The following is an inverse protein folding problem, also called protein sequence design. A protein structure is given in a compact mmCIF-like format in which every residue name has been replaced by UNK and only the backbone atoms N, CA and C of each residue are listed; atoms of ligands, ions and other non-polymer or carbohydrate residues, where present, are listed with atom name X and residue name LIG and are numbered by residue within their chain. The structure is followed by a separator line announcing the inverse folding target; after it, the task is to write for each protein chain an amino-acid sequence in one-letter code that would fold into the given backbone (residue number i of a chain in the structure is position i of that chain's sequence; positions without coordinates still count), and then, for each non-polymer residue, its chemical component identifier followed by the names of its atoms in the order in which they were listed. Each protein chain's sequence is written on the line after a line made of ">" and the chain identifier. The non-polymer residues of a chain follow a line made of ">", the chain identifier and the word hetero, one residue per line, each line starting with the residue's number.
data_IF_279155506443
#
_entry.id   IF_279155506443
#
_cell.length_a   1.000
_cell.length_b   1.000
_cell.length_c   1.000
_cell.angle_alpha   90.00
_cell.angle_beta   90.00
_cell.angle_gamma   90.00
#
_symmetry.space_group_name_H-M   'P 1'
#
loop_
_entity.id
_entity.type
_entity.pdbx_description
1 polymer ?
#
# COMPACT_ATOMS: atom_id res chain seq x y z
N UNK A 1 10.05 31.19 1.93
CA UNK A 1 10.65 29.97 2.08
C UNK A 1 9.57 29.07 1.75
N UNK A 2 10.19 27.82 1.18
CA UNK A 2 9.32 27.39 0.87
C UNK A 2 9.38 25.91 1.76
N UNK A 3 8.14 25.57 1.58
CA UNK A 3 8.13 24.49 2.43
C UNK A 3 7.90 23.24 2.15
N UNK A 4 8.87 22.19 3.10
CA UNK A 4 9.10 20.82 2.89
C UNK A 4 7.80 19.97 3.69
N UNK A 5 7.89 19.14 3.48
CA UNK A 5 6.87 18.27 4.35
C UNK A 5 6.64 16.42 4.44
N UNK A 6 6.84 16.74 5.28
CA UNK A 6 7.24 15.11 5.99
C UNK A 6 5.99 14.40 6.19
N UNK A 7 5.23 13.47 6.19
CA UNK A 7 4.63 12.95 6.53
C UNK A 7 4.43 11.55 6.95
N UNK A 8 4.50 11.25 8.13
CA UNK A 8 4.94 9.80 8.91
C UNK A 8 3.50 8.79 9.35
N UNK A 9 3.96 7.48 8.84
CA UNK A 9 2.97 6.22 8.98
C UNK A 9 3.77 5.67 10.00
N UNK A 10 3.47 4.73 11.16
CA UNK A 10 2.47 5.53 11.93
C UNK A 10 2.75 7.01 11.99
N UNK A 11 1.61 8.03 12.44
CA UNK A 11 1.59 9.05 12.85
C UNK A 11 2.68 9.40 14.64
N UNK A 12 3.63 10.71 14.20
CA UNK A 12 4.53 10.12 15.89
C UNK A 12 3.67 10.52 16.74
N UNK A 13 2.17 10.91 16.68
CA UNK A 13 1.82 11.12 18.09
C UNK A 13 0.47 9.90 18.23
N UNK A 14 0.48 8.64 17.65
CA UNK A 14 -0.26 7.60 17.84
C UNK A 14 0.15 7.34 19.33
N UNK A 15 -0.54 7.28 20.32
CA UNK A 15 -0.68 7.32 21.76
C UNK A 15 0.11 5.58 21.74
N UNK A 16 1.43 5.90 22.25
CA UNK A 16 2.44 4.88 22.41
C UNK A 16 1.74 3.38 23.31
N UNK A 17 1.67 2.67 22.53
CA UNK A 17 1.00 1.10 23.18
C UNK A 17 -0.62 1.49 22.06
N UNK A 18 -1.35 2.31 21.37
CA UNK A 18 -2.12 1.91 20.36
C UNK A 18 -1.78 0.88 19.25
N UNK A 19 -2.70 -0.03 18.64
CA UNK A 19 -2.30 -0.75 17.44
C UNK A 19 -1.93 0.21 15.93
N UNK A 20 -2.52 1.00 16.09
CA UNK A 20 -2.30 2.02 15.06
C UNK A 20 -0.69 2.77 14.99
N UNK A 21 0.34 2.63 16.05
CA UNK A 21 1.78 2.91 16.47
C UNK A 21 2.52 1.90 15.81
N UNK A 22 1.91 0.78 15.52
CA UNK A 22 2.89 -0.32 15.29
C UNK A 22 3.22 -0.09 13.73
N UNK A 23 5.12 -0.57 13.41
CA UNK A 23 5.60 -0.72 11.78
C UNK A 23 4.64 -1.50 11.47
N UNK A 24 4.65 -1.13 9.88
CA UNK A 24 4.27 -2.36 9.18
C UNK A 24 4.82 -3.19 8.50
N UNK A 25 4.33 -4.51 9.31
CA UNK A 25 4.68 -5.87 9.07
C UNK A 25 5.06 -6.43 7.55
N UNK A 26 6.20 -6.95 7.33
CA UNK A 26 6.31 -7.48 5.48
C UNK A 26 7.06 -8.69 5.59
N UNK A 27 6.45 -9.41 5.02
CA UNK A 27 7.99 -10.77 4.82
C UNK A 27 8.66 -10.43 3.44
N UNK A 28 10.03 -11.26 3.75
CA UNK A 28 10.12 -10.98 1.89
C UNK A 28 9.10 -11.37 0.36
N UNK A 29 8.60 -12.18 0.81
CA UNK A 29 7.60 -12.76 -0.17
C UNK A 29 6.54 -11.59 -1.02
N UNK A 30 5.96 -10.94 0.64
CA UNK A 30 4.97 -9.85 0.06
C UNK A 30 5.91 -8.58 -0.30
N UNK A 31 6.77 -8.13 -0.02
CA UNK A 31 7.68 -7.02 0.12
C UNK A 31 7.38 -6.07 -1.31
N UNK A 32 7.51 -6.43 -2.22
CA UNK A 32 7.43 -5.80 -3.63
C UNK A 32 5.65 -6.08 -3.64
N UNK A 33 4.66 -6.83 -3.52
CA UNK A 33 3.60 -6.18 -3.49
C UNK A 33 3.01 -4.88 -2.61
N UNK A 34 3.67 -5.12 -1.46
CA UNK A 34 3.32 -3.72 -0.34
C UNK A 34 3.81 -2.64 -0.92
N UNK A 35 5.11 -2.91 -1.46
CA UNK A 35 5.44 -1.31 -1.55
C UNK A 35 4.78 -1.18 -2.82
N UNK A 36 4.77 -1.83 -4.22
CA UNK A 36 4.15 -1.81 -4.96
C UNK A 36 2.53 -0.88 -4.40
N UNK A 37 1.87 -1.41 -3.71
CA UNK A 37 0.53 -0.85 -3.17
C UNK A 37 0.80 0.22 -2.62
N UNK A 38 1.79 0.68 -1.30
CA UNK A 38 2.06 1.92 -1.27
C UNK A 38 2.28 2.87 -2.23
N UNK A 39 3.19 2.65 -3.09
CA UNK A 39 3.53 3.61 -3.70
C UNK A 39 2.60 4.33 -4.95
N UNK A 40 1.90 3.47 -5.72
CA UNK A 40 1.05 3.21 -6.38
C UNK A 40 -0.14 4.37 -6.39
N UNK A 41 -0.60 3.79 -4.63
CA UNK A 41 -1.64 4.36 -3.66
C UNK A 41 -1.31 5.88 -3.82
N UNK A 42 0.03 6.19 -3.49
CA UNK A 42 0.17 7.51 -3.50
C UNK A 42 0.76 8.68 -4.78
N UNK A 43 1.10 7.59 -5.65
CA UNK A 43 1.27 8.16 -7.37
C UNK A 43 0.18 8.76 -7.74
N UNK A 44 -1.25 7.65 -7.70
CA UNK A 44 -2.24 7.78 -7.85
C UNK A 44 -3.19 9.67 -7.73
N UNK A 45 -2.79 9.41 -5.73
CA UNK A 45 -3.34 10.52 -5.51
C UNK A 45 -2.47 11.81 -5.94
N UNK A 46 -1.56 11.63 -6.29
CA UNK A 46 -0.99 12.74 -6.21
C UNK A 46 -1.24 13.63 -7.27
N UNK A 47 -0.90 15.05 -7.57
CA UNK A 47 -1.53 15.94 -8.29
C UNK A 47 -0.46 16.25 -9.70
N UNK A 48 -0.47 14.86 -10.46
CA UNK A 48 0.71 14.81 -11.59
C UNK A 48 -0.16 14.93 -12.68
N UNK A 49 0.05 16.11 -13.19
CA UNK A 49 -0.82 16.66 -14.34
C UNK A 49 -0.21 15.58 -15.48
N UNK A 50 -0.90 15.10 -16.41
CA UNK A 50 -1.14 13.92 -17.62
C UNK A 50 0.30 14.89 -18.35
N UNK A 51 1.45 14.23 -18.46
CA UNK A 51 2.26 14.94 -19.72
C UNK A 51 1.48 15.70 -21.01
N UNK A 52 1.01 16.78 -21.23
CA UNK A 52 1.25 17.20 -22.41
C UNK A 52 2.10 16.96 -23.47
N UNK A 53 1.75 15.71 -24.21
CA UNK A 53 2.59 16.60 -26.05
C UNK A 53 3.08 17.77 -25.39
N UNK A 54 4.25 18.22 -25.51
CA UNK A 54 4.81 19.58 -26.49
C UNK A 54 4.41 19.30 -27.55
N UNK A 55 3.23 20.03 -27.62
CA UNK A 55 2.60 20.45 -28.59
C UNK A 55 3.62 22.19 -28.99
N UNK A 56 4.57 21.43 -30.00
CA UNK A 56 5.11 23.10 -30.25
C UNK A 56 7.01 23.20 -30.69
N UNK A 57 7.05 21.92 -31.42
CA UNK A 57 8.23 23.00 -32.33
C UNK A 57 7.73 21.69 -33.89
N UNK A 58 6.97 21.45 -34.58
CA UNK A 58 6.76 21.11 -35.64
C UNK A 58 5.58 22.23 -36.44
N UNK A 59 6.33 22.98 -36.92
CA UNK A 59 5.74 24.30 -37.56
C UNK A 59 5.34 23.21 -38.71
N UNK A 60 3.85 23.19 -39.06
CA UNK A 60 3.13 22.73 -40.53
C UNK A 60 2.36 21.57 -39.74
N UNK A 61 1.46 21.58 -39.65
CA UNK A 61 0.31 20.50 -40.50
C UNK A 61 -1.07 20.76 -39.97
N UNK A 62 -1.79 21.17 -41.01
CA UNK A 62 -3.03 21.23 -40.45
C UNK A 62 -3.79 19.31 -40.43
N UNK A 63 -3.70 19.48 -39.43
CA UNK A 63 -4.45 17.74 -38.88
C UNK A 63 -5.26 18.19 -37.91
N UNK A 64 -6.66 17.54 -39.05
CA UNK A 64 -7.80 17.55 -38.25
C UNK A 64 -8.05 16.35 -37.26
N UNK A 65 -6.91 16.09 -36.45
CA UNK A 65 -7.04 14.65 -35.49
C UNK A 65 -7.66 15.18 -33.94
N UNK A 66 -8.69 14.68 -33.70
CA UNK A 66 -9.21 13.82 -32.55
C UNK A 66 -7.97 14.27 -31.17
N UNK A 67 -7.94 15.25 -30.58
CA UNK A 67 -7.43 14.90 -29.45
C UNK A 67 -8.36 14.20 -28.35
N UNK A 68 -8.60 12.79 -28.90
CA UNK A 68 -9.45 11.96 -28.16
C UNK A 68 -9.31 12.14 -26.27
N UNK A 69 -10.25 13.10 -25.62
CA UNK A 69 -10.48 13.39 -24.06
C UNK A 69 -9.87 12.18 -23.31
N UNK A 70 -9.00 11.21 -23.91
CA UNK A 70 -8.46 9.70 -23.08
C UNK A 70 -7.29 10.05 -22.24
N UNK A 71 -6.42 11.34 -22.73
CA UNK A 71 -5.33 12.00 -22.50
C UNK A 71 -5.06 12.86 -20.72
N UNK A 72 -6.41 13.77 -21.37
CA UNK A 72 -6.13 14.49 -20.34
C UNK A 72 -6.93 14.13 -18.78
N UNK A 73 -7.36 12.77 -18.66
CA UNK A 73 -7.09 12.18 -17.22
C UNK A 73 -6.61 10.80 -16.57
N UNK A 74 -5.88 11.02 -15.56
CA UNK A 74 -5.23 9.15 -15.06
C UNK A 74 -6.67 8.85 -14.94
N UNK A 75 -6.42 7.81 -15.53
CA UNK A 75 -7.26 6.49 -15.57
C UNK A 75 -6.93 5.75 -14.33
N UNK A 76 -8.39 5.46 -13.39
CA UNK A 76 -7.78 4.49 -11.99
C UNK A 76 -7.53 3.22 -12.13
N UNK A 77 -7.03 1.96 -11.78
CA UNK A 77 -7.08 1.02 -12.17
C UNK A 77 -7.37 -0.09 -10.42
N UNK A 78 -7.82 -0.55 -10.66
CA UNK A 78 -8.15 -1.23 -9.31
C UNK A 78 -6.82 -2.89 -9.26
N UNK A 79 -6.30 -2.90 -8.36
CA UNK A 79 -4.86 -4.27 -8.13
C UNK A 79 -5.85 -4.72 -6.65
N UNK A 80 -5.34 -5.65 -7.09
CA UNK A 80 -5.41 -6.90 -5.18
C UNK A 80 -4.00 -7.51 -5.91
N UNK A 81 -3.61 -7.66 -4.50
CA UNK A 81 -2.43 -9.34 -4.34
C UNK A 81 -3.09 -9.96 -3.25
N UNK A 82 -2.81 -11.15 -3.62
CA UNK A 82 -3.19 -12.59 -2.46
C UNK A 82 -2.20 -12.39 -1.32
N UNK A 83 -0.75 -12.09 -1.98
CA UNK A 83 0.23 -11.72 -0.74
C UNK A 83 -0.08 -10.80 0.13
N UNK A 84 -1.80 -9.82 0.02
CA UNK A 84 -1.83 -8.90 0.99
C UNK A 84 -3.26 -9.04 1.34
N UNK A 85 -3.43 -10.55 1.17
CA UNK A 85 -5.07 -10.96 2.14
C UNK A 85 -5.79 -10.28 0.81
N UNK A 86 -5.94 -10.10 -0.07
CA UNK A 86 -6.66 -9.19 -1.33
C UNK A 86 -7.38 -8.00 -0.85
N UNK A 87 -6.78 -7.04 -0.26
CA UNK A 87 -6.43 -6.28 -0.02
C UNK A 87 -6.64 -5.33 -1.25
N UNK A 88 -7.44 -4.17 -2.03
CA UNK A 88 -7.82 -3.54 -3.43
C UNK A 88 -7.17 -2.49 -2.80
N UNK A 89 -6.29 -1.84 -4.36
CA UNK A 89 -5.87 -0.79 -3.99
C UNK A 89 -6.22 0.27 -4.93
N UNK A 90 -6.18 1.14 -5.53
CA UNK A 90 -6.32 1.88 -6.96
C UNK A 90 -4.92 2.32 -7.21
N UNK A 91 -4.58 1.74 -9.12
CA UNK A 91 -3.31 2.79 -9.16
C UNK A 91 -3.47 3.59 -10.31
N UNK A 92 -2.48 4.06 -11.00
CA UNK A 92 -2.44 4.62 -12.42
C UNK A 92 -3.11 3.78 -13.70
N UNK A 93 -3.39 3.49 -14.90
CA UNK A 93 -3.31 2.50 -16.11
C UNK A 93 -1.75 2.45 -16.34
N UNK A 94 -1.39 4.21 -16.66
CA UNK A 94 -0.16 4.13 -17.27
C UNK A 94 1.18 4.81 -16.03
N UNK A 95 1.83 4.41 -15.39
CA UNK A 95 3.00 4.46 -14.05
C UNK A 95 4.27 5.70 -15.35
N UNK A 96 4.90 6.11 -13.94
CA UNK A 96 6.17 6.66 -14.69
C UNK A 96 7.16 5.40 -15.36
N UNK A 97 7.77 5.73 -16.27
CA UNK A 97 8.72 4.83 -16.08
C UNK A 97 10.28 5.15 -15.28
N UNK A 98 10.56 6.03 -14.31
CA UNK A 98 10.91 6.88 -13.04
C UNK A 98 10.69 6.05 -12.12
N UNK A 99 8.82 6.14 -11.91
CA UNK A 99 8.44 6.04 -10.61
C UNK A 99 8.76 4.08 -10.38
N UNK A 100 8.50 3.28 -11.60
CA UNK A 100 8.78 2.10 -12.04
C UNK A 100 10.50 1.28 -11.42
N UNK A 101 11.41 2.26 -12.07
CA UNK A 101 12.57 2.09 -11.64
C UNK A 101 13.09 2.50 -10.19
N UNK A 102 12.66 3.27 -9.60
CA UNK A 102 13.32 3.72 -7.95
C UNK A 102 12.37 2.86 -7.49
N UNK A 103 10.93 2.24 -7.84
CA UNK A 103 10.40 1.31 -6.59
C UNK A 103 11.01 -0.04 -6.74
N UNK A 104 11.42 -0.30 -8.19
CA UNK A 104 11.99 -1.64 -8.20
C UNK A 104 13.40 -1.66 -7.45
N UNK A 105 14.32 -0.30 -7.66
CA UNK A 105 15.67 -0.43 -6.77
C UNK A 105 15.27 -0.76 -5.06
N UNK A 106 14.20 0.16 -4.63
CA UNK A 106 13.83 -0.15 -3.62
C UNK A 106 13.11 -1.39 -2.99
N UNK A 107 12.78 -1.86 -3.84
CA UNK A 107 11.82 -3.69 -3.31
C UNK A 107 13.25 -4.49 -3.29
N UNK A 108 14.78 -4.18 -4.13
CA UNK A 108 15.89 -4.98 -4.34
C UNK A 108 16.40 -4.80 -2.68
N UNK A 109 16.66 -3.29 -2.34
CA UNK A 109 17.74 -3.11 -1.03
C UNK A 109 16.26 -3.23 0.04
N UNK A 110 15.02 -3.05 0.24
CA UNK A 110 14.19 -4.09 1.12
C UNK A 110 14.40 -5.25 1.25
N UNK A 111 14.88 -6.34 0.32
CA UNK A 111 14.98 -7.90 0.27
C UNK A 111 16.38 -7.69 0.47
N UNK A 112 17.14 -7.12 0.54
CA UNK A 112 18.39 -7.48 0.96
C UNK A 112 19.15 -6.93 2.31
N UNK A 113 18.08 -6.10 3.20
CA UNK A 113 18.53 -6.43 4.21
C UNK A 113 18.05 -7.39 5.42
N UNK A 114 19.39 -8.22 5.81
CA UNK A 114 19.10 -9.14 6.54
C UNK A 114 18.37 -8.83 7.95
N UNK A 115 17.99 -10.28 8.29
CA UNK A 115 16.84 -10.15 9.49
C UNK A 115 18.27 -10.70 10.27
N UNK A 116 18.49 -10.13 11.59
CA UNK A 116 19.86 -10.81 12.60
C UNK A 116 19.14 -11.97 13.29
N UNK A 117 20.30 -13.42 13.32
CA UNK A 117 20.07 -14.56 13.65
C UNK A 117 19.29 -14.05 14.86
N UNK A 118 19.57 -13.57 15.83
CA UNK A 118 18.32 -13.33 17.60
C UNK A 118 17.77 -12.58 17.10
N UNK A 119 16.80 -12.41 16.09
CA UNK A 119 15.83 -11.25 16.00
C UNK A 119 14.79 -11.87 15.34
N UNK A 120 13.06 -12.05 15.01
CA UNK A 120 12.08 -12.29 14.20
C UNK A 120 12.55 -11.51 12.93
N UNK A 121 12.42 -10.21 13.14
CA UNK A 121 12.20 -9.16 12.40
C UNK A 121 13.34 -7.78 12.40
N UNK A 122 13.74 -7.12 11.30
CA UNK A 122 14.71 -6.27 11.30
C UNK A 122 13.91 -4.87 10.85
N UNK A 123 13.61 -3.55 11.24
CA UNK A 123 13.22 -2.41 11.52
C UNK A 123 13.65 -1.59 10.30
N UNK A 124 12.72 -1.18 9.10
CA UNK A 124 13.47 -0.24 8.08
C UNK A 124 12.50 0.94 7.42
N UNK A 125 12.65 2.16 7.29
CA UNK A 125 11.89 3.10 6.35
C UNK A 125 11.76 2.67 5.25
N UNK A 126 10.08 2.68 4.72
CA UNK A 126 10.64 3.03 3.42
C UNK A 126 9.97 4.83 3.50
N UNK A 127 10.75 5.42 2.26
CA UNK A 127 10.43 6.68 1.83
C UNK A 127 10.19 7.27 0.45
N UNK A 128 9.12 7.76 0.03
CA UNK A 128 8.53 8.09 -1.09
C UNK A 128 8.31 9.70 -0.99
N UNK A 129 9.45 10.50 -1.99
CA UNK A 129 9.65 11.70 -1.98
C UNK A 129 8.76 12.17 -3.58
N UNK A 130 8.38 13.18 -3.81
CA UNK A 130 7.89 13.97 -4.49
C UNK A 130 8.38 15.10 -4.92
N UNK A 131 9.61 15.27 -5.84
CA UNK A 131 10.80 15.99 -6.17
C UNK A 131 10.02 17.19 -7.36
N UNK A 132 10.40 18.60 -7.52
CA UNK A 132 10.41 18.91 -8.50
C UNK A 132 11.48 19.58 -9.15
N UNK A 133 11.56 18.78 -10.20
CA UNK A 133 12.81 19.07 -11.41
C UNK A 133 12.52 20.50 -11.50
N UNK A 134 13.79 21.31 -11.42
CA UNK A 134 13.76 22.72 -12.29
C UNK A 134 14.93 22.52 -13.25
N UNK A 135 14.64 22.39 -14.34
CA UNK A 135 15.77 22.72 -15.45
C UNK A 135 15.82 23.80 -15.58
N UNK A 136 17.35 24.45 -14.89
CA UNK A 136 18.13 26.10 -15.18
C UNK A 136 19.24 25.75 -16.66
N UNK A 137 19.52 26.44 -16.99
CA UNK A 137 20.28 26.63 -18.28
C UNK A 137 21.75 25.78 -18.06
N UNK A 138 22.26 25.90 -17.05
CA UNK A 138 23.71 24.88 -16.49
C UNK A 138 23.27 24.06 -15.36
N UNK A 139 22.12 23.86 -14.68
CA UNK A 139 22.11 23.03 -13.33
C UNK A 139 20.73 22.38 -13.52
N UNK A 140 20.60 20.76 -13.59
CA UNK A 140 19.59 20.33 -13.00
C UNK A 140 19.67 20.18 -11.06
N UNK A 141 18.45 21.24 -11.13
CA UNK A 141 18.50 21.00 -9.58
C UNK A 141 16.64 20.59 -9.53
N UNK A 142 16.86 19.36 -7.92
CA UNK A 142 15.91 18.73 -7.68
C UNK A 142 15.09 19.03 -6.23
N UNK A 143 14.16 19.70 -5.86
CA UNK A 143 14.02 20.04 -4.77
C UNK A 143 12.68 19.45 -3.84
N UNK A 144 12.96 18.72 -3.27
CA UNK A 144 11.62 18.46 -2.51
C UNK A 144 10.42 18.86 -2.27
N UNK A 145 9.38 18.30 -2.61
CA UNK A 145 8.68 18.73 -1.77
C UNK A 145 7.65 18.63 -0.70
N UNK A 146 7.70 16.74 -1.03
CA UNK A 146 6.55 16.25 0.34
C UNK A 146 7.35 14.78 0.28
N UNK A 147 7.57 14.24 1.64
CA UNK A 147 8.36 12.94 1.77
C UNK A 147 7.02 12.28 2.59
N UNK A 148 7.01 11.36 2.20
CA UNK A 148 5.91 9.83 2.74
C UNK A 148 6.92 8.94 3.69
N UNK A 149 6.72 8.96 4.65
CA UNK A 149 7.82 7.96 5.25
C UNK A 149 7.11 6.95 6.13
N UNK A 150 7.37 5.57 5.69
CA UNK A 150 6.65 4.74 5.96
C UNK A 150 7.73 3.29 7.50
N UNK A 151 6.99 4.10 8.65
CA UNK A 151 8.03 2.65 9.59
C UNK A 151 7.34 1.18 8.87
N UNK A 152 8.26 0.42 8.90
CA UNK A 152 8.12 -0.85 8.41
C UNK A 152 9.16 -2.11 9.20
N UNK A 153 8.56 -3.13 9.29
CA UNK A 153 9.50 -4.50 9.71
C UNK A 153 9.51 -5.74 8.68
N UNK A 154 10.64 -5.94 8.52
CA UNK A 154 10.96 -6.71 7.69
C UNK A 154 10.71 -8.40 8.42
N UNK A 155 9.72 -9.07 8.26
CA UNK A 155 10.07 -10.16 9.31
C UNK A 155 9.53 -11.52 8.78
N UNK A 156 10.32 -12.74 9.49
CA UNK A 156 10.43 -13.80 8.92
C UNK A 156 9.18 -14.79 8.36
N UNK A 157 9.34 -15.03 7.35
CA UNK A 157 8.30 -16.06 6.61
C UNK A 157 7.10 -16.92 7.35
N UNK A 158 7.85 -17.10 8.38
CA UNK A 158 6.73 -18.25 9.15
C UNK A 158 5.79 -17.16 10.47
N UNK A 159 5.68 -15.79 10.57
CA UNK A 159 4.69 -14.99 10.56
C UNK A 159 3.74 -13.94 9.76
N UNK A 160 3.58 -15.22 8.76
CA UNK A 160 2.62 -14.74 7.53
C UNK A 160 1.18 -15.33 7.97
N UNK A 161 0.29 -14.44 7.43
CA UNK A 161 -1.33 -15.15 7.33
C UNK A 161 -1.54 -16.55 6.34
N UNK A 162 -1.90 -17.15 7.08
CA UNK A 162 -2.45 -18.33 6.06
C UNK A 162 -3.03 -18.04 4.71
N UNK A 163 -2.65 -18.17 3.72
CA UNK A 163 -3.43 -18.62 2.54
C UNK A 163 -4.02 -19.56 2.15
N UNK A 164 -5.12 -19.64 2.59
CA UNK A 164 -5.68 -21.36 2.27
C UNK A 164 -6.46 -20.94 1.36
N UNK A 165 -5.81 -22.08 0.07
CA UNK A 165 -6.48 -22.40 -1.21
C UNK A 165 -8.05 -22.44 -1.30
N UNK A 166 -8.65 -22.08 -1.96
CA UNK A 166 -9.97 -21.47 -2.75
C UNK A 166 -9.85 -22.65 -3.58
N UNK A 167 -9.43 -24.06 -3.51
CA UNK A 167 -9.09 -25.03 -4.28
C UNK A 167 -10.09 -26.66 -3.83
N UNK A 168 -11.28 -26.43 -4.04
CA UNK A 168 -12.07 -27.80 -3.69
C UNK A 168 -13.31 -27.94 -5.20
N UNK A 169 -12.33 -28.68 -6.06
CA UNK A 169 -13.26 -29.10 -7.67
C UNK A 169 -14.28 -30.35 -6.56
N UNK A 170 -15.31 -29.99 -7.71
CA UNK A 170 -16.28 -31.10 -8.35
C UNK A 170 -17.10 -32.41 -7.14
N UNK A 171 -18.19 -32.11 -7.74
CA UNK A 171 -19.43 -32.60 -6.85
C UNK A 171 -19.28 -34.39 -7.44
N UNK A 172 -19.86 -35.09 -7.42
CA UNK A 172 -21.56 -35.10 -6.55
C UNK A 172 -21.96 -35.88 -5.91
N UNK A 173 -23.40 -35.56 -5.11
CA UNK A 173 -24.25 -36.57 -3.77
C UNK A 173 -24.49 -37.87 -4.29
N UNK A 174 -24.79 -38.76 -3.64
CA UNK A 174 -26.58 -38.63 -3.28
C UNK A 174 -27.49 -38.81 -2.06
N UNK A 175 -29.04 -37.89 -1.98
CA UNK A 175 -29.65 -39.00 -1.41
C UNK A 175 -29.65 -39.57 -0.37
N UNK A 176 -30.70 -38.95 1.17
CA UNK A 176 -31.88 -39.04 1.62
C UNK A 176 -32.11 -38.21 2.21
N UNK A 177 -33.65 -38.05 2.35
CA UNK A 177 -34.70 -37.42 2.91
C UNK A 177 -35.67 -38.13 3.54
N UNK A 178 -37.00 -38.12 4.45
CA UNK A 178 -36.73 -36.73 5.28
C UNK A 178 -37.85 -37.08 6.79
N UNK A 179 -38.14 -36.19 6.75
CA UNK A 179 -39.46 -35.55 7.54
C UNK A 179 -39.77 -36.29 8.60
N UNK A 180 -40.31 -35.40 10.05
CA UNK A 180 -41.56 -34.50 10.39
C UNK A 180 -41.40 -34.44 12.12
N UNK A 181 -41.35 -33.06 12.37
CA UNK A 181 -42.33 -32.20 13.08
C UNK A 181 -42.65 -33.09 15.00
N UNK A 182 -42.62 -32.35 16.24
CA UNK A 182 -43.79 -31.91 17.41
C UNK A 182 -42.63 -32.45 18.46
N UNK A 183 -42.18 -30.59 18.89
CA UNK A 183 -43.21 -30.05 20.14
C UNK A 183 -42.51 -30.59 21.29
N UNK A 184 -42.25 -29.53 21.96
CA UNK A 184 -42.50 -29.29 23.46
C UNK A 184 -41.82 -29.76 24.49
N UNK A 185 -41.28 -29.58 25.31
CA UNK A 185 -41.41 -29.07 27.01
C UNK A 185 -40.76 -30.40 27.51
N UNK A 186 -39.93 -29.86 28.52
CA UNK A 186 -39.34 -29.97 29.80
C UNK A 186 -38.17 -30.73 30.36
N UNK A 187 -37.15 -30.71 30.76
CA UNK A 187 -36.80 -30.89 32.04
C UNK A 187 -36.05 -32.07 32.38
N UNK A 188 -34.85 -31.89 32.99
CA UNK A 188 -33.76 -33.02 33.73
C UNK A 188 -33.12 -33.93 33.00
N UNK A 189 -31.46 -33.70 32.95
CA UNK A 189 -30.40 -34.03 33.98
C UNK A 189 -30.00 -35.53 33.60
N UNK A 190 -28.93 -35.51 32.74
CA UNK A 190 -27.93 -36.77 33.24
C UNK A 190 -26.67 -36.10 32.17
N UNK A 191 -25.89 -35.18 32.80
CA UNK A 191 -23.87 -36.34 32.91
C UNK A 191 -23.24 -36.78 31.60
N UNK A 192 -22.62 -36.36 31.00
CA UNK A 192 -21.41 -36.59 30.29
C UNK A 192 -20.61 -35.99 29.37
N UNK A 193 -19.78 -35.89 29.66
CA UNK A 193 -18.10 -35.41 29.19
C UNK A 193 -18.40 -33.89 28.71
N UNK A 194 -17.10 -32.69 28.74
CA UNK A 194 -15.72 -33.41 28.38
C UNK A 194 -14.87 -32.38 27.90
N UNK A 195 -14.50 -31.59 28.26
CA UNK A 195 -13.29 -30.63 28.07
C UNK A 195 -13.32 -29.36 27.91
N UNK A 196 -13.49 -28.26 28.68
CA UNK A 196 -12.31 -27.79 28.71
C UNK A 196 -11.40 -27.48 27.66
N UNK A 197 -11.22 -26.50 27.35
CA UNK A 197 -9.93 -25.58 27.26
C UNK A 197 -9.67 -24.34 25.75
N UNK A 198 -9.24 -23.24 26.64
CA UNK A 198 -8.70 -22.38 25.57
C UNK A 198 -9.83 -21.51 24.56
N UNK A 199 -10.61 -20.95 25.61
CA UNK A 199 -10.74 -19.59 25.33
C UNK A 199 -9.73 -18.70 25.97
N UNK A 200 -8.53 -18.82 25.10
CA UNK A 200 -6.68 -18.34 25.36
C UNK A 200 -7.16 -17.07 24.40
N UNK A 201 -7.45 -15.91 24.90
CA UNK A 201 -7.02 -14.34 24.86
C UNK A 201 -5.47 -15.28 24.09
N UNK A 202 -5.15 -14.64 22.98
CA UNK A 202 -3.96 -15.18 22.44
C UNK A 202 -3.90 -12.99 22.35
N UNK A 203 -2.80 -13.40 23.39
CA UNK A 203 -2.04 -12.00 23.36
C UNK A 203 -0.81 -12.22 22.49
N UNK A 204 -0.80 -11.55 21.25
CA UNK A 204 0.07 -10.68 20.75
C UNK A 204 0.53 -11.55 19.40
N UNK A 205 -0.30 -12.27 18.58
CA UNK A 205 0.44 -13.10 17.44
C UNK A 205 0.15 -11.88 16.71
N UNK A 206 0.77 -10.57 16.58
CA UNK A 206 0.85 -9.79 15.27
C UNK A 206 1.56 -9.87 14.12
N UNK A 207 0.44 -10.56 13.35
CA UNK A 207 0.78 -10.90 11.57
C UNK A 207 1.44 -10.15 11.01
N UNK A 208 1.85 -11.03 9.67
CA UNK A 208 3.04 -9.73 8.93
C UNK A 208 2.16 -10.13 7.74
N UNK A 209 2.39 -8.66 6.86
CA UNK A 209 0.93 -8.84 5.68
C UNK A 209 -0.07 -8.48 6.12
N UNK A 210 -0.73 -8.19 7.27
CA UNK A 210 -1.95 -7.84 7.91
C UNK A 210 -2.72 -7.08 7.14
N UNK A 211 -4.32 -7.74 6.54
CA UNK A 211 -4.75 -7.40 5.88
C UNK A 211 -5.34 -5.72 6.30
N UNK A 212 -6.08 -5.57 7.52
CA UNK A 212 -6.82 -4.59 8.21
C UNK A 212 -5.74 -3.38 8.41
N UNK A 213 -4.03 -3.78 8.79
CA UNK A 213 -2.87 -2.57 8.89
C UNK A 213 -2.78 -2.31 7.47
N UNK A 214 -2.82 -3.12 6.23
CA UNK A 214 -2.71 -2.65 4.88
C UNK A 214 -3.76 -1.75 4.77
N UNK A 215 -5.31 -1.86 5.37
CA UNK A 215 -6.28 -0.92 5.03
C UNK A 215 -5.97 0.50 5.86
N UNK A 216 -5.36 0.36 6.32
CA UNK A 216 -5.30 1.38 7.61
C UNK A 216 -4.13 2.14 6.85
N UNK A 217 -3.27 1.82 6.33
CA UNK A 217 -2.33 2.59 5.64
C UNK A 217 -3.03 3.03 4.36
N UNK A 218 -4.06 2.26 3.70
CA UNK A 218 -4.12 2.77 2.57
C UNK A 218 -4.78 4.28 2.81
N UNK A 219 -6.10 3.90 4.11
CA UNK A 219 -6.66 5.00 4.43
C UNK A 219 -6.21 6.20 4.71
N UNK A 220 -4.79 6.14 5.46
CA UNK A 220 -3.79 7.01 6.19
C UNK A 220 -3.14 7.83 4.44
N UNK A 221 -2.92 7.21 3.31
CA UNK A 221 -2.64 8.05 2.46
C UNK A 221 -3.33 8.77 1.58
N UNK A 222 -5.12 8.12 1.78
CA UNK A 222 -6.02 8.62 1.06
C UNK A 222 -6.27 9.94 2.15
N UNK A 223 -6.64 10.51 3.10
CA UNK A 223 -6.58 10.85 4.43
C UNK A 223 -5.41 12.45 3.90
N UNK A 224 -4.10 12.04 4.20
CA UNK A 224 -3.10 12.92 4.21
C UNK A 224 -2.48 13.45 3.17
N UNK A 225 -2.69 12.65 1.86
CA UNK A 225 -2.20 13.16 0.43
C UNK A 225 -2.89 14.98 -0.33
N UNK A 226 -3.89 15.15 1.39
CA UNK A 226 -4.82 16.40 0.38
C UNK A 226 -4.15 17.45 2.05
N UNK A 227 -4.89 17.18 3.15
CA UNK A 227 -4.59 17.63 4.60
C UNK A 227 -3.52 18.44 4.48
N UNK A 228 -2.04 17.73 4.22
CA UNK A 228 -0.97 17.82 4.82
C UNK A 228 -0.40 19.18 3.92
N UNK A 229 -0.97 19.46 2.93
CA UNK A 229 -0.27 20.18 2.03
C UNK A 229 -0.59 21.45 2.06
N UNK A 230 -0.59 22.58 2.30
CA UNK A 230 -0.55 23.93 1.90
C UNK A 230 -0.88 23.87 0.40
N UNK A 231 -2.16 24.83 0.44
CA UNK A 231 -2.66 25.16 -1.02
C UNK A 231 -1.16 26.35 -1.86
N UNK A 232 -0.64 26.92 -0.89
CA UNK A 232 0.83 27.36 -1.92
C UNK A 232 1.91 26.64 -2.43
N UNK A 233 1.98 25.52 -2.03
CA UNK A 233 2.44 24.18 -2.32
C UNK A 233 2.29 23.11 -3.26
N UNK A 234 0.30 23.74 -3.42
CA UNK A 234 -0.40 23.24 -4.60
C UNK A 234 0.11 23.81 -6.32
N UNK A 235 0.69 25.62 -6.03
CA UNK A 235 0.63 25.50 -7.25
C UNK A 235 2.11 25.40 -7.57
N UNK A 236 3.50 25.09 -6.26
CA UNK A 236 4.13 24.70 -7.01
C UNK A 236 4.02 22.77 -7.62
N UNK A 237 2.81 21.87 -7.22
CA UNK A 237 2.74 20.85 -8.41
C UNK A 237 2.57 20.86 -9.46
N UNK A 238 1.79 22.69 -10.02
CA UNK A 238 1.52 22.77 -10.67
C UNK A 238 2.42 23.23 -12.35
N UNK A 239 3.59 23.36 -11.39
CA UNK A 239 4.76 23.81 -12.72
C UNK A 239 6.14 22.61 -12.48
N UNK A 240 6.73 22.65 -13.65
CA UNK A 240 8.11 21.91 -13.37
C UNK A 240 7.48 20.60 -13.88
N UNK A 241 8.99 19.74 -13.94
CA UNK A 241 8.71 18.05 -13.88
C UNK A 241 8.44 18.01 -12.65
N UNK A 242 8.13 16.86 -12.05
CA UNK A 242 7.69 16.09 -10.93
C UNK A 242 8.48 14.70 -11.38
N UNK A 243 8.91 14.13 -10.20
CA UNK A 243 9.89 12.99 -10.23
C UNK A 243 9.54 12.21 -9.02
N UNK A 244 9.08 10.64 -8.77
CA UNK A 244 8.62 10.75 -7.85
C UNK A 244 10.55 9.64 -7.27
N UNK A 245 10.90 9.87 -6.01
CA UNK A 245 12.26 9.38 -5.69
C UNK A 245 11.87 8.43 -4.42
N UNK A 246 12.22 7.13 -4.60
CA UNK A 246 12.02 6.07 -3.96
C UNK A 246 12.86 5.53 -3.06
N UNK A 247 13.14 5.64 -1.99
CA UNK A 247 13.66 4.38 -1.52
C UNK A 247 13.85 4.12 -0.13
N UNK A 248 14.79 2.96 0.22
CA UNK A 248 14.68 2.02 1.65
C UNK A 248 15.93 2.51 2.72
N UNK A 249 15.60 3.20 3.60
CA UNK A 249 16.91 3.19 4.71
C UNK A 249 16.61 2.19 5.89
N UNK A 250 17.83 1.53 6.64
CA UNK A 250 18.09 0.73 8.12
C UNK A 250 17.76 1.48 8.89
N UNK A 251 17.22 1.23 9.92
CA UNK A 251 17.02 2.15 11.07
C UNK A 251 17.35 1.66 12.54
#
# INVERSE_FOLDING_TARGET
>A
MHTFYTIRYPPPNSQKGGEDSQPIRVTNKAMESLLFCIVHSIEFQSPLQPSRPQLGSSIGSSGKDSITDDEAYVRPVENSSMLLGNVTYVSRSKHKPSVLASLHTAVEAARAIQIPDKSSQVPFELRVRLLRRHRGWLWHDSRPLVEWVFRMAKTREEFSFSTTHGDANERPRPRTSPRATNAHANVVRATGGGGAHSRSREEGLVCSNDPEQIRQVLQFILKHSYDAIDLNTYADFRSGELIFDVSVQEV
#
